data_IF_904864139788
#
_entry.id   IF_904864139788
#
_cell.length_a   1.000
_cell.length_b   1.000
_cell.length_c   1.000
_cell.angle_alpha   90.00
_cell.angle_beta   90.00
_cell.angle_gamma   90.00
#
_symmetry.space_group_name_H-M   'P 1'
#
loop_
_entity.id
_entity.type
_entity.pdbx_description
1 polymer ?
#
# COMPACT_ATOMS: atom_id res chain seq x y z
N UNK A 1 29.31 0.33 -19.31
CA UNK A 1 27.59 -0.17 -19.18
C UNK A 1 27.22 1.01 -18.57
N UNK A 2 26.48 1.65 -19.14
CA UNK A 2 26.33 2.80 -18.26
C UNK A 2 24.86 2.89 -17.28
N UNK A 3 25.17 3.14 -15.88
CA UNK A 3 24.49 3.27 -14.91
C UNK A 3 23.21 4.00 -15.03
N UNK A 4 22.44 4.38 -16.20
CA UNK A 4 21.13 4.89 -15.97
C UNK A 4 20.24 4.20 -16.14
N UNK A 5 20.21 3.24 -17.20
CA UNK A 5 19.27 2.16 -16.79
C UNK A 5 18.67 1.22 -15.76
N UNK A 6 19.97 0.88 -15.28
CA UNK A 6 19.41 0.24 -13.36
C UNK A 6 18.84 1.70 -12.68
N UNK A 7 19.29 2.65 -12.63
CA UNK A 7 19.10 3.79 -12.17
C UNK A 7 17.31 4.32 -12.60
N UNK A 8 16.89 4.16 -13.64
CA UNK A 8 15.77 4.62 -14.03
C UNK A 8 15.04 3.32 -13.68
N UNK A 9 15.04 1.83 -13.27
CA UNK A 9 14.67 0.79 -12.82
C UNK A 9 14.03 1.12 -11.81
N UNK A 10 15.07 1.68 -10.98
CA UNK A 10 14.99 1.82 -9.31
C UNK A 10 14.27 3.29 -9.21
N UNK A 11 13.60 4.12 -9.52
CA UNK A 11 13.36 5.61 -10.09
C UNK A 11 11.91 4.54 -10.36
N UNK A 12 11.43 3.73 -11.40
CA UNK A 12 10.46 3.14 -11.48
C UNK A 12 9.60 2.27 -10.16
N UNK A 13 10.56 1.29 -9.59
CA UNK A 13 9.63 0.74 -8.59
C UNK A 13 9.60 1.93 -7.83
N UNK A 14 10.51 2.74 -7.24
CA UNK A 14 10.00 3.74 -6.14
C UNK A 14 8.94 4.52 -6.16
N UNK A 15 8.52 4.71 -7.55
CA UNK A 15 6.90 5.37 -8.34
C UNK A 15 6.01 4.43 -7.47
N UNK A 16 6.20 2.75 -8.25
CA UNK A 16 5.11 2.48 -7.95
C UNK A 16 5.12 1.83 -6.60
N UNK A 17 6.21 1.86 -5.61
CA UNK A 17 6.25 1.60 -3.98
C UNK A 17 5.14 3.56 -3.21
N UNK A 18 5.35 4.41 -4.05
CA UNK A 18 4.83 5.78 -3.39
C UNK A 18 3.56 5.27 -3.96
N UNK A 19 2.82 5.30 -5.29
CA UNK A 19 1.32 4.85 -5.02
C UNK A 19 0.58 4.11 -4.79
N UNK A 20 1.73 2.26 -4.06
CA UNK A 20 0.93 1.42 -3.15
C UNK A 20 0.85 1.91 -2.12
N UNK A 21 1.93 3.24 -1.48
CA UNK A 21 1.62 3.61 -0.39
C UNK A 21 0.53 4.14 -0.06
N UNK A 22 -0.41 5.42 -0.72
CA UNK A 22 -1.00 6.02 -1.09
C UNK A 22 -2.54 5.41 -1.49
N UNK A 23 -2.33 3.79 -1.68
CA UNK A 23 -3.42 3.17 -2.04
C UNK A 23 -4.01 2.36 -0.66
N UNK A 24 -2.52 1.38 0.13
CA UNK A 24 -3.02 1.22 1.43
C UNK A 24 -3.05 2.11 2.41
N UNK A 25 -2.51 3.33 2.98
CA UNK A 25 -2.73 4.33 3.54
C UNK A 25 -4.14 5.49 3.14
N UNK A 26 -5.03 5.03 2.07
CA UNK A 26 -6.00 5.78 1.79
C UNK A 26 -7.60 5.47 2.22
N UNK A 27 -8.16 6.48 2.67
CA UNK A 27 -9.81 6.20 3.56
C UNK A 27 -10.35 5.31 3.29
N UNK A 28 -10.71 4.81 2.36
CA UNK A 28 -10.97 3.13 2.05
C UNK A 28 -10.49 2.06 2.36
N UNK A 29 -9.13 1.95 2.58
CA UNK A 29 -8.80 0.65 3.03
C UNK A 29 -8.51 0.95 4.35
N UNK A 30 -8.23 2.03 5.06
CA UNK A 30 -8.55 2.31 6.45
C UNK A 30 -9.55 1.72 7.03
N UNK A 31 -10.74 2.43 6.31
CA UNK A 31 -12.22 2.06 6.80
C UNK A 31 -12.58 0.55 6.36
N UNK A 32 -11.88 -0.11 5.59
CA UNK A 32 -12.36 -1.59 5.03
C UNK A 32 -11.58 -2.19 6.17
N UNK A 33 -10.08 -2.01 7.08
CA UNK A 33 -9.57 -2.53 8.00
C UNK A 33 -10.53 -2.18 9.28
N UNK A 34 -10.77 -1.26 9.22
CA UNK A 34 -11.59 -0.86 10.59
C UNK A 34 -12.97 -2.06 10.90
N UNK A 35 -13.72 -1.75 9.74
CA UNK A 35 -14.82 -2.50 9.56
C UNK A 35 -14.49 -4.12 10.08
N UNK A 36 -13.10 -4.85 9.56
CA UNK A 36 -12.85 -5.97 9.43
C UNK A 36 -12.53 -6.10 11.23
N UNK A 37 -12.03 -5.30 11.61
CA UNK A 37 -11.63 -5.22 13.14
C UNK A 37 -12.67 -5.76 13.86
N UNK A 38 -14.08 -4.57 13.85
CA UNK A 38 -15.05 -4.05 14.35
C UNK A 38 -15.87 -5.83 14.05
N UNK A 39 -15.76 -6.17 12.85
CA UNK A 39 -16.50 -7.67 12.87
C UNK A 39 -15.80 -8.82 13.51
N UNK A 40 -14.90 -8.74 13.57
CA UNK A 40 -13.81 -9.47 14.63
C UNK A 40 -14.20 -9.75 16.29
N UNK A 41 -14.33 -8.01 16.35
CA UNK A 41 -14.43 -7.99 17.96
C UNK A 41 -16.43 -8.41 18.37
N UNK A 42 -16.69 -7.92 16.93
CA UNK A 42 -18.43 -8.27 17.43
C UNK A 42 -18.58 -9.89 17.49
N UNK A 43 -18.32 -10.39 16.64
CA UNK A 43 -17.99 -11.77 16.24
C UNK A 43 -17.53 -12.57 17.96
N UNK A 44 -18.63 -12.23 18.72
CA UNK A 44 -18.76 -12.76 19.99
C UNK A 44 -18.45 -14.25 19.96
N UNK A 45 -18.12 -14.71 21.11
CA UNK A 45 -17.69 -16.25 21.52
C UNK A 45 -19.08 -16.33 21.87
#
# INVERSE_FOLDING_TARGET
MTTSEYAMGTIAACGFAAVLYKVVTSGPVLSAMQSLIEDALDAKF
#
